data_IF_777864232197
#
_entry.id   IF_777864232197
#
_cell.length_a   1.000
_cell.length_b   1.000
_cell.length_c   1.000
_cell.angle_alpha   90.00
_cell.angle_beta   90.00
_cell.angle_gamma   90.00
#
_symmetry.space_group_name_H-M   'P 1'
#
loop_
_entity.id
_entity.type
_entity.pdbx_description
1 polymer ?
#
# COMPACT_ATOMS: atom_id res chain seq x y z
N UNK A 1 24.12 6.34 46.25
CA UNK A 1 24.42 5.34 45.42
C UNK A 1 23.52 5.30 44.30
N UNK A 2 24.28 5.71 43.22
CA UNK A 2 23.06 5.66 41.50
C UNK A 2 21.77 4.85 41.54
N UNK A 3 20.67 4.81 40.73
CA UNK A 3 20.48 5.17 39.69
C UNK A 3 19.41 5.52 39.20
N UNK A 4 18.20 6.10 38.58
CA UNK A 4 17.73 6.20 37.63
C UNK A 4 16.18 5.29 38.18
N UNK A 5 15.01 6.68 38.12
CA UNK A 5 14.21 7.76 37.48
C UNK A 5 13.73 6.34 36.04
N UNK A 6 12.23 6.44 36.34
CA UNK A 6 11.73 5.70 34.98
C UNK A 6 10.17 6.95 34.83
N UNK A 7 10.20 7.74 34.56
CA UNK A 7 8.64 8.68 33.74
C UNK A 7 8.62 7.56 32.59
N UNK A 8 7.35 6.82 32.97
CA UNK A 8 6.86 6.00 31.33
C UNK A 8 5.96 7.56 30.93
N UNK A 9 6.21 8.54 30.12
CA UNK A 9 5.30 9.34 29.43
C UNK A 9 4.85 8.65 28.44
N UNK A 10 3.59 8.13 28.07
CA UNK A 10 3.21 7.98 26.78
C UNK A 10 3.54 9.15 25.84
N UNK A 11 4.79 8.60 24.88
CA UNK A 11 4.72 9.25 23.69
C UNK A 11 4.15 8.94 22.68
N UNK A 12 2.46 9.29 22.17
CA UNK A 12 2.13 9.07 21.00
C UNK A 12 2.67 10.45 20.63
N UNK A 13 3.37 10.35 19.63
CA UNK A 13 4.11 11.20 18.44
C UNK A 13 3.70 10.78 17.46
N UNK A 14 2.70 11.14 17.04
CA UNK A 14 1.32 11.85 15.44
C UNK A 14 2.23 12.51 15.12
N UNK A 15 3.43 12.05 14.26
CA UNK A 15 3.94 12.85 12.72
C UNK A 15 3.12 12.92 11.70
N UNK A 16 2.78 14.81 12.13
CA UNK A 16 2.21 15.45 10.89
C UNK A 16 2.84 15.95 10.34
N UNK A 17 3.70 15.36 9.32
CA UNK A 17 4.43 16.24 8.56
C UNK A 17 3.64 17.38 7.52
N UNK A 18 3.65 18.57 7.94
CA UNK A 18 3.15 19.43 6.91
C UNK A 18 4.44 19.58 5.85
N UNK A 19 3.83 19.37 4.78
CA UNK A 19 4.74 19.47 3.60
C UNK A 19 4.23 20.68 2.69
N UNK A 20 4.58 21.94 2.93
CA UNK A 20 4.24 23.23 2.60
C UNK A 20 5.25 23.40 1.11
N UNK A 21 4.58 22.91 0.14
CA UNK A 21 4.39 23.10 -0.99
C UNK A 21 3.29 23.48 -1.97
N UNK A 22 3.32 24.52 -2.65
CA UNK A 22 2.22 24.89 -3.77
C UNK A 22 1.54 24.69 -3.94
N UNK A 23 0.02 25.29 -3.62
CA UNK A 23 -1.16 24.15 -3.15
C UNK A 23 -1.53 24.68 -4.79
N UNK A 24 -2.03 23.44 -5.18
CA UNK A 24 -2.95 23.27 -5.53
C UNK A 24 -3.79 22.46 -4.27
N UNK A 25 -4.62 22.86 -4.36
CA UNK A 25 -5.75 22.91 -2.92
C UNK A 25 -6.14 21.31 -2.97
N UNK A 26 -5.29 20.21 -2.28
CA UNK A 26 -5.80 18.90 -2.17
C UNK A 26 -6.93 18.57 -1.65
N UNK A 27 -7.94 18.09 -2.52
CA UNK A 27 -9.19 17.67 -2.66
C UNK A 27 -9.18 16.88 -1.46
N UNK A 28 -10.15 17.00 -0.06
CA UNK A 28 -10.42 15.94 0.71
C UNK A 28 -10.79 14.22 -0.06
N UNK A 29 -9.82 13.49 0.56
CA UNK A 29 -9.95 12.39 -0.11
C UNK A 29 -10.96 11.43 0.65
N UNK A 30 -12.25 10.86 0.16
CA UNK A 30 -13.50 10.67 0.48
C UNK A 30 -13.28 9.10 1.55
N UNK A 31 -13.83 8.66 1.82
CA UNK A 31 -13.17 7.64 2.86
C UNK A 31 -13.44 6.72 2.30
N UNK A 32 -14.26 5.98 0.83
CA UNK A 32 -13.75 5.29 0.28
C UNK A 32 -12.25 5.21 -0.62
N UNK A 33 -12.32 6.14 -0.89
CA UNK A 33 -11.17 6.33 -1.23
C UNK A 33 -9.65 5.80 -0.57
N UNK A 34 -9.94 6.79 0.98
CA UNK A 34 -8.88 6.32 1.92
C UNK A 34 -8.48 5.17 2.12
N UNK A 35 -10.09 4.16 2.43
CA UNK A 35 -9.91 2.57 2.80
C UNK A 35 -8.96 1.55 1.56
N UNK A 36 -9.82 2.18 0.44
CA UNK A 36 -8.96 1.12 -1.22
C UNK A 36 -7.41 1.85 -0.88
N UNK A 37 -6.72 2.81 -0.66
CA UNK A 37 -5.71 3.14 -0.83
C UNK A 37 -4.69 2.63 -0.01
N UNK A 38 -5.15 2.48 1.42
CA UNK A 38 -4.67 1.52 2.31
C UNK A 38 -4.62 0.03 2.27
N UNK A 39 -5.69 -0.38 1.66
CA UNK A 39 -5.91 -1.44 1.30
C UNK A 39 -4.91 -1.99 -0.23
N UNK A 40 -4.60 -1.42 -0.93
CA UNK A 40 -3.83 -1.26 -2.00
C UNK A 40 -2.67 -1.07 -2.11
N UNK A 41 -2.04 -0.43 -0.74
CA UNK A 41 -0.85 -0.42 -0.20
C UNK A 41 -0.25 -1.15 0.50
N UNK A 42 -1.70 -2.19 1.33
CA UNK A 42 -1.54 -3.63 1.92
C UNK A 42 -0.65 -4.96 1.01
N UNK A 43 -1.44 -4.60 0.06
CA UNK A 43 -1.30 -5.73 -1.12
C UNK A 43 0.18 -5.27 -2.17
N UNK A 44 0.12 -3.88 -2.53
CA UNK A 44 1.57 -4.11 -2.95
C UNK A 44 2.70 -3.96 -1.73
N UNK A 45 2.75 -4.16 -0.67
CA UNK A 45 3.70 -4.03 0.25
C UNK A 45 3.75 -5.51 0.21
N UNK A 46 2.99 -6.77 0.51
CA UNK A 46 2.89 -7.85 -0.06
C UNK A 46 3.58 -8.41 -1.23
N UNK A 47 3.24 -7.92 -2.44
CA UNK A 47 4.14 -7.93 -3.86
C UNK A 47 5.90 -7.78 -3.50
N UNK A 48 5.50 -7.06 -2.71
CA UNK A 48 6.98 -6.27 -2.81
C UNK A 48 8.20 -7.02 -1.57
N UNK A 49 7.17 -7.75 -0.78
CA UNK A 49 8.13 -8.51 0.61
C UNK A 49 8.07 -10.09 -0.55
N UNK A 50 7.57 -10.13 -1.68
CA UNK A 50 7.51 -11.35 -2.13
C UNK A 50 8.18 -11.36 -2.93
N UNK A 51 8.26 -10.26 -3.76
CA UNK A 51 9.95 -10.14 -4.52
C UNK A 51 11.22 -9.76 -4.53
N UNK A 52 11.34 -9.27 -3.04
CA UNK A 52 12.28 -9.26 -1.78
C UNK A 52 12.64 -10.77 -1.49
N UNK A 53 11.72 -12.01 -1.61
CA UNK A 53 12.43 -13.27 -0.93
C UNK A 53 12.82 -14.10 -2.06
N UNK A 54 13.50 -15.15 -0.89
CA UNK A 54 14.48 -15.96 -1.85
C UNK A 54 13.44 -17.08 -2.90
N UNK A 55 12.09 -17.02 -1.95
CA UNK A 55 11.17 -17.80 -2.73
C UNK A 55 10.74 -16.85 -4.27
N UNK A 56 10.58 -15.87 -4.23
CA UNK A 56 10.52 -15.39 -5.87
C UNK A 56 11.49 -16.03 -6.64
N UNK A 57 12.82 -15.96 -6.53
CA UNK A 57 13.78 -16.40 -7.55
C UNK A 57 13.63 -18.42 -8.05
N UNK A 58 12.98 -18.83 -6.84
CA UNK A 58 12.33 -19.91 -7.50
C UNK A 58 10.61 -20.13 -8.38
N UNK A 59 10.06 -18.98 -8.68
CA UNK A 59 9.18 -19.26 -9.31
C UNK A 59 9.67 -19.18 -10.56
N UNK A 60 8.48 -19.39 -11.17
CA UNK A 60 8.38 -19.42 -12.90
C UNK A 60 8.42 -17.98 -13.71
N UNK A 61 9.14 -17.96 -14.52
CA UNK A 61 9.16 -16.70 -15.22
C UNK A 61 7.31 -15.52 -15.37
N UNK A 62 6.62 -16.75 -15.62
CA UNK A 62 5.42 -16.57 -15.95
C UNK A 62 4.31 -15.84 -14.25
N UNK A 63 5.21 -16.34 -13.33
CA UNK A 63 4.73 -15.72 -11.94
C UNK A 63 5.48 -14.50 -11.54
N UNK A 64 6.62 -14.41 -12.14
CA UNK A 64 7.40 -13.55 -11.66
C UNK A 64 7.08 -12.29 -12.69
N UNK A 65 6.18 -12.26 -13.76
CA UNK A 65 5.94 -11.56 -14.74
C UNK A 65 4.28 -10.91 -14.29
N UNK A 66 3.99 -11.97 -13.94
CA UNK A 66 2.58 -11.65 -12.97
C UNK A 66 2.44 -10.57 -11.76
N UNK A 67 3.64 -10.95 -10.83
CA UNK A 67 3.43 -10.55 -9.70
C UNK A 67 4.19 -8.61 -10.46
N UNK A 68 5.17 -8.49 -11.28
CA UNK A 68 5.33 -7.19 -11.96
C UNK A 68 4.32 -6.57 -12.28
N UNK A 69 3.47 -7.25 -13.07
CA UNK A 69 2.37 -6.65 -13.55
C UNK A 69 1.05 -5.59 -12.90
N UNK A 70 1.04 -7.07 -11.65
CA UNK A 70 -0.16 -6.47 -10.50
C UNK A 70 1.07 -5.14 -9.74
N UNK A 71 1.53 -5.16 -9.49
CA UNK A 71 2.31 -4.06 -9.02
C UNK A 71 2.36 -2.99 -9.77
N UNK A 72 2.69 -3.05 -10.86
CA UNK A 72 2.10 -1.90 -11.97
C UNK A 72 1.03 -1.23 -11.61
N UNK A 73 -0.31 -2.48 -12.03
CA UNK A 73 -1.44 -2.37 -12.21
C UNK A 73 -1.85 -1.66 -10.56
N UNK A 74 -1.45 -1.54 -9.32
CA UNK A 74 -1.59 -0.83 -8.19
C UNK A 74 -1.09 0.34 -8.75
N UNK A 75 0.31 0.66 -8.46
CA UNK A 75 0.93 1.41 -8.64
C UNK A 75 0.46 2.68 -9.76
N UNK A 76 -0.47 2.07 -10.76
CA UNK A 76 -0.99 2.84 -11.86
C UNK A 76 -3.03 3.81 -10.88
N UNK A 77 -3.10 2.56 -10.38
CA UNK A 77 -4.50 2.84 -9.51
C UNK A 77 -4.35 4.19 -8.53
N UNK A 78 -3.33 3.90 -7.87
CA UNK A 78 -2.96 4.70 -6.97
C UNK A 78 -2.55 6.16 -7.66
N UNK A 79 -2.07 6.16 -8.57
CA UNK A 79 -1.56 7.42 -9.30
C UNK A 79 -3.09 7.74 -9.99
N UNK A 80 -3.87 7.80 -10.33
CA UNK A 80 -4.94 8.18 -10.99
C UNK A 80 -5.80 8.55 -9.85
N UNK A 81 -5.47 7.94 -8.56
CA UNK A 81 -6.32 8.72 -7.37
C UNK A 81 -5.76 9.96 -7.25
N UNK A 82 -4.51 9.84 -7.00
CA UNK A 82 -3.44 10.89 -6.82
C UNK A 82 -3.60 12.43 -7.87
N UNK A 83 -3.49 12.06 -8.93
CA UNK A 83 -4.15 13.08 -10.29
C UNK A 83 -5.54 13.54 -9.97
N UNK A 84 -6.57 13.29 -9.20
CA UNK A 84 -7.57 13.30 -8.82
C UNK A 84 -7.86 14.51 -7.53
N UNK A 85 -6.91 13.96 -6.97
CA UNK A 85 -7.03 14.68 -5.38
C UNK A 85 -5.88 15.19 -5.01
N UNK A 86 -4.76 14.79 -4.90
CA UNK A 86 -3.92 15.43 -4.54
C UNK A 86 -2.05 14.39 -5.30
N UNK A 87 -1.39 15.05 -5.46
CA UNK A 87 -0.10 14.31 -6.45
C UNK A 87 0.63 13.50 -4.94
N UNK A 88 0.44 14.49 -3.93
CA UNK A 88 1.23 13.78 -2.91
C UNK A 88 0.96 12.62 -2.57
N UNK A 89 -0.06 11.95 -2.26
CA UNK A 89 -0.20 10.36 -2.25
C UNK A 89 0.25 9.23 -3.47
N UNK A 90 0.99 9.63 -3.98
CA UNK A 90 1.45 8.89 -5.04
C UNK A 90 3.23 8.18 -4.15
N UNK A 91 3.78 9.52 -3.35
CA UNK A 91 5.00 9.29 -2.79
C UNK A 91 4.69 8.92 -1.10
N UNK A 92 3.67 9.46 -0.81
CA UNK A 92 2.85 8.58 0.81
C UNK A 92 2.81 7.12 0.34
N UNK A 93 2.18 6.53 -0.92
CA UNK A 93 1.74 5.07 -0.49
C UNK A 93 3.50 4.69 -0.87
N UNK A 94 4.40 4.91 -1.63
CA UNK A 94 5.42 4.37 -1.65
C UNK A 94 6.20 3.94 -0.83
N UNK A 95 6.19 5.30 0.12
CA UNK A 95 6.92 5.09 1.52
C UNK A 95 6.03 4.43 2.60
N UNK A 96 5.05 4.15 2.61
CA UNK A 96 4.01 3.21 3.22
C UNK A 96 3.79 1.94 2.88
N UNK A 97 4.22 1.84 1.68
CA UNK A 97 4.80 0.41 0.88
C UNK A 97 5.79 -0.23 1.43
N UNK A 98 6.84 0.44 1.50
CA UNK A 98 8.28 0.14 1.74
C UNK A 98 8.21 -0.20 2.87
N UNK A 99 7.79 0.68 4.03
CA UNK A 99 7.60 0.96 5.32
C UNK A 99 6.87 -0.47 5.78
N UNK A 100 6.12 -0.90 5.54
CA UNK A 100 5.04 -1.67 5.80
C UNK A 100 5.70 -3.32 5.43
N UNK A 101 6.30 -3.48 4.40
CA UNK A 101 6.56 -4.07 3.55
C UNK A 101 7.91 -4.86 4.74
N UNK A 102 8.69 -4.06 5.45
CA UNK A 102 9.94 -4.32 6.62
C UNK A 102 9.09 -4.91 8.03
N UNK A 103 7.25 -4.10 7.99
CA UNK A 103 7.21 -4.61 9.67
C UNK A 103 7.10 -5.96 9.76
N UNK A 104 7.40 -5.89 10.96
CA UNK A 104 7.56 -7.64 11.37
C UNK A 104 6.13 -8.09 11.20
N UNK A 105 4.92 -7.47 12.34
CA UNK A 105 3.90 -7.84 11.54
C UNK A 105 3.36 -8.53 9.84
N UNK A 106 3.52 -7.70 9.04
CA UNK A 106 3.49 -8.00 7.96
C UNK A 106 4.08 -9.02 6.85
N UNK A 107 5.63 -9.08 7.72
CA UNK A 107 6.72 -10.49 7.34
C UNK A 107 6.41 -11.84 7.50
N UNK A 108 5.36 -11.49 9.23
CA UNK A 108 4.81 -12.89 9.93
C UNK A 108 3.44 -12.82 8.96
N UNK A 109 2.84 -12.16 8.63
CA UNK A 109 1.40 -12.05 8.11
C UNK A 109 1.88 -12.96 6.24
N UNK A 110 2.57 -12.85 5.71
CA UNK A 110 3.04 -13.04 4.32
C UNK A 110 3.52 -14.63 4.75
N UNK A 111 4.42 -14.63 5.79
CA UNK A 111 4.79 -16.04 6.17
C UNK A 111 3.85 -17.41 6.27
N UNK A 112 3.00 -16.67 7.13
CA UNK A 112 2.05 -17.91 7.43
C UNK A 112 1.08 -18.08 6.28
N UNK A 113 0.70 -17.12 6.05
CA UNK A 113 -0.32 -16.81 4.68
C UNK A 113 0.30 -17.68 3.26
N UNK A 114 1.43 -17.21 2.80
CA UNK A 114 1.77 -17.32 1.61
C UNK A 114 2.96 -18.23 1.49
N UNK A 115 3.99 -18.23 2.72
CA UNK A 115 5.31 -18.42 2.36
C UNK A 115 5.95 -17.66 1.67
N UNK A 116 5.66 -16.30 1.71
CA UNK A 116 6.01 -15.25 1.07
C UNK A 116 5.76 -14.87 -0.83
N UNK A 117 5.61 -16.14 -1.33
CA UNK A 117 4.99 -15.85 -2.57
C UNK A 117 4.38 -17.22 -3.21
N UNK A 118 3.90 -18.41 -2.42
CA UNK A 118 2.90 -19.32 -3.04
C UNK A 118 1.48 -19.04 -2.37
N UNK A 119 1.03 -20.28 -2.35
CA UNK A 119 -0.58 -20.33 -1.82
C UNK A 119 -1.45 -19.60 -1.81
N UNK A 120 -1.32 -19.59 -3.58
CA UNK A 120 -2.53 -18.59 -4.49
C UNK A 120 -2.31 -17.08 -4.26
N UNK A 121 -1.22 -17.01 -3.18
CA UNK A 121 -1.08 -15.19 -3.45
C UNK A 121 -1.60 -14.76 -4.92
N UNK A 122 -0.71 -15.15 -6.17
CA UNK A 122 -1.34 -13.89 -7.14
C UNK A 122 -2.81 -14.15 -7.53
N UNK A 123 -3.40 -15.26 -7.15
CA UNK A 123 -4.79 -15.41 -7.70
C UNK A 123 -5.63 -14.21 -6.44
N UNK A 124 -5.35 -14.24 -5.18
CA UNK A 124 -5.95 -13.53 -4.18
C UNK A 124 -5.45 -11.93 -4.15
N UNK A 125 -4.23 -11.59 -4.49
CA UNK A 125 -4.22 -10.58 -4.83
C UNK A 125 -4.93 -9.81 -6.57
N UNK A 126 -4.59 -10.45 -7.56
CA UNK A 126 -5.39 -10.52 -8.60
C UNK A 126 -7.04 -10.25 -8.24
N UNK A 127 -7.80 -10.88 -7.77
CA UNK A 127 -9.46 -10.74 -7.73
C UNK A 127 -9.32 -9.25 -6.72
N UNK A 128 -8.16 -9.11 -5.70
CA UNK A 128 -8.34 -7.91 -4.92
C UNK A 128 -8.21 -6.93 -5.91
N UNK A 129 -6.99 -6.31 -6.59
CA UNK A 129 -6.69 -5.46 -7.62
C UNK A 129 -8.18 -4.87 -8.39
N UNK A 130 -8.48 -6.25 -8.69
CA UNK A 130 -9.73 -6.06 -9.85
C UNK A 130 -10.74 -5.16 -9.45
N UNK A 131 -11.25 -5.84 -7.74
CA UNK A 131 -12.59 -5.08 -7.37
C UNK A 131 -12.57 -4.02 -7.01
N UNK A 132 -10.91 -3.91 -6.49
CA UNK A 132 -10.59 -2.24 -6.38
C UNK A 132 -10.66 -1.26 -7.21
N UNK A 133 -10.11 -2.00 -8.53
CA UNK A 133 -10.43 -0.63 -9.77
C UNK A 133 -12.18 -0.68 -10.26
N UNK A 134 -12.73 -2.09 -9.73
CA UNK A 134 -13.95 -1.80 -10.29
C UNK A 134 -15.08 -0.56 -9.07
N UNK A 135 -14.39 -0.44 -8.10
CA UNK A 135 -14.90 0.77 -7.24
C UNK A 135 -14.53 1.58 -7.51
N UNK A 136 -13.39 2.13 -7.72
CA UNK A 136 -12.40 3.15 -8.14
C UNK A 136 -13.72 3.67 -9.70
N UNK A 137 -13.28 2.42 -10.31
CA UNK A 137 -14.34 3.54 -11.74
C UNK A 137 -15.76 3.88 -11.56
N UNK A 138 -16.23 2.91 -10.60
CA UNK A 138 -17.64 3.07 -10.08
C UNK A 138 -17.88 4.68 -9.20
N UNK A 139 -16.38 5.01 -8.68
CA UNK A 139 -17.09 5.94 -7.74
C UNK A 139 -16.41 7.24 -8.69
N UNK A 140 -15.39 7.13 -9.58
CA UNK A 140 -15.30 8.43 -10.75
C UNK A 140 -16.16 8.51 -11.43
N UNK A 141 -17.03 7.77 -11.64
CA UNK A 141 -18.54 7.75 -12.58
C UNK A 141 -19.05 8.70 -12.02
N UNK A 142 -19.64 8.27 -10.70
CA UNK A 142 -20.50 9.06 -9.67
C UNK A 142 -20.12 10.24 -9.22
N UNK A 143 -18.99 10.34 -9.27
CA UNK A 143 -18.26 11.89 -8.86
C UNK A 143 -18.17 12.83 -10.10
N UNK A 144 -18.02 12.08 -11.23
CA UNK A 144 -17.45 13.43 -12.18
C UNK A 144 -18.92 13.64 -13.12
N UNK A 145 -20.30 13.11 -12.34
CA UNK A 145 -21.81 13.40 -12.49
C UNK A 145 -22.65 14.56 -11.78
N UNK A 146 -22.18 15.03 -10.70
CA UNK A 146 -22.16 15.76 -9.79
C UNK A 146 -21.50 17.70 -10.53
#
# INVERSE_FOLDING_TARGET
MRLFKAKHIFFVTVFVAMIDGAGVAAKPLPDPMVSNLFALTDVAASLQICAQSDAYQSLPDRDKTAIRRLTRNIDNLVASIAETFDPSLVDFYKAQRAELAKSPPKLGEMKQRYGYCGNGMIADIRRYVYTSKKTLDEFFKAFNRR
#
